data_IF_472730917508
#
_entry.id   IF_472730917508
#
_cell.length_a   1.000
_cell.length_b   1.000
_cell.length_c   1.000
_cell.angle_alpha   90.00
_cell.angle_beta   90.00
_cell.angle_gamma   90.00
#
_symmetry.space_group_name_H-M   'P 1'
#
loop_
_entity.id
_entity.type
_entity.pdbx_description
1 polymer ?
#
# COMPACT_ATOMS: atom_id res chain seq x y z
N UNK A 1 -4.87 20.27 -76.10
CA UNK A 1 -4.34 20.57 -74.58
C UNK A 1 -5.24 20.29 -73.70
N UNK A 2 -5.73 19.38 -72.46
CA UNK A 2 -6.26 18.55 -71.62
C UNK A 2 -5.10 19.69 -70.15
N UNK A 3 -5.20 20.52 -69.62
CA UNK A 3 -4.58 20.91 -68.49
C UNK A 3 -5.36 19.69 -66.96
N UNK A 4 -4.01 18.87 -66.51
CA UNK A 4 -4.65 18.38 -64.97
C UNK A 4 -4.07 19.42 -64.31
N UNK A 5 -5.55 19.89 -63.25
CA UNK A 5 -5.13 20.03 -61.85
C UNK A 5 -4.37 18.92 -61.08
N UNK A 6 -3.45 19.13 -60.66
CA UNK A 6 -3.33 18.38 -59.31
C UNK A 6 -3.26 19.20 -58.07
N UNK A 7 -4.41 18.28 -56.56
CA UNK A 7 -4.52 18.71 -55.68
C UNK A 7 -3.88 18.27 -54.99
N UNK A 8 -2.90 19.16 -54.12
CA UNK A 8 -2.01 18.38 -53.21
C UNK A 8 -3.43 18.51 -52.14
N UNK A 9 -3.13 17.06 -51.48
CA UNK A 9 -3.68 17.42 -49.59
C UNK A 9 -2.77 16.93 -48.95
N UNK A 10 -2.30 18.29 -48.29
CA UNK A 10 -1.41 18.19 -47.46
C UNK A 10 -2.19 17.87 -46.16
N UNK A 11 -1.49 16.53 -45.20
CA UNK A 11 -2.21 16.16 -44.19
C UNK A 11 -1.33 16.52 -42.93
N UNK A 12 -1.73 17.16 -42.17
CA UNK A 12 -1.48 17.88 -41.27
C UNK A 12 -1.64 16.53 -40.34
N UNK A 13 -0.68 15.99 -40.11
CA UNK A 13 -0.24 15.27 -38.41
C UNK A 13 -0.44 16.27 -37.28
N UNK A 14 -1.54 16.24 -36.88
CA UNK A 14 -1.14 16.81 -35.33
C UNK A 14 -0.45 15.81 -34.63
N UNK A 15 0.66 15.50 -34.22
CA UNK A 15 1.17 14.83 -33.23
C UNK A 15 1.16 15.69 -32.28
N UNK A 16 -0.03 15.15 -31.58
CA UNK A 16 -0.56 14.98 -30.10
C UNK A 16 0.69 14.89 -29.00
N UNK A 17 1.92 15.71 -28.88
CA UNK A 17 2.86 15.43 -28.05
C UNK A 17 1.90 14.93 -26.16
N UNK A 18 2.06 13.59 -25.75
CA UNK A 18 1.73 13.67 -24.34
C UNK A 18 2.53 14.30 -24.00
N UNK A 19 2.07 15.59 -23.45
CA UNK A 19 2.30 16.38 -22.56
C UNK A 19 2.10 15.97 -21.35
N UNK A 20 2.76 15.93 -20.37
CA UNK A 20 2.91 15.34 -18.81
C UNK A 20 1.73 16.02 -18.08
N UNK A 21 1.11 15.41 -16.98
CA UNK A 21 0.46 15.78 -16.29
C UNK A 21 0.73 17.60 -15.32
N UNK A 22 0.84 18.26 -15.61
CA UNK A 22 0.95 19.56 -14.88
C UNK A 22 0.21 19.61 -13.57
N UNK A 23 0.43 19.36 -12.16
CA UNK A 23 0.12 19.56 -10.82
C UNK A 23 -0.40 20.61 -10.53
N UNK A 24 0.20 22.07 -10.86
CA UNK A 24 -0.46 22.81 -10.47
C UNK A 24 -1.98 23.74 -11.51
N UNK A 25 -1.34 22.87 -12.56
CA UNK A 25 -2.99 23.36 -13.56
C UNK A 25 -3.98 22.71 -12.72
N UNK A 26 -4.44 21.30 -12.18
CA UNK A 26 -5.17 21.06 -12.14
C UNK A 26 -5.11 20.55 -10.46
N UNK A 27 -4.66 20.52 -9.57
CA UNK A 27 -4.98 20.90 -8.10
C UNK A 27 -4.34 21.78 -7.26
N UNK A 28 -4.58 21.56 -5.85
CA UNK A 28 -3.92 22.45 -4.90
C UNK A 28 -2.78 21.47 -4.12
N UNK A 29 -2.52 22.34 -3.06
CA UNK A 29 -1.70 21.80 -1.99
C UNK A 29 -2.64 21.16 -0.86
N UNK A 30 -3.35 20.75 -1.33
CA UNK A 30 -4.64 20.04 -0.08
C UNK A 30 -4.44 18.24 -0.91
N UNK A 31 -5.30 17.66 0.24
CA UNK A 31 -6.02 16.37 -0.29
C UNK A 31 -7.25 16.52 -0.46
N UNK A 32 -7.35 15.07 -1.32
CA UNK A 32 -9.08 15.01 -1.31
C UNK A 32 -8.78 13.37 -1.13
N UNK A 33 -9.83 13.65 -0.02
CA UNK A 33 -10.04 11.27 0.32
C UNK A 33 -11.46 11.46 -0.40
N UNK A 34 -11.73 10.21 -0.21
CA UNK A 34 -13.00 9.86 -0.71
C UNK A 34 -13.04 8.37 0.13
N UNK A 35 -13.98 8.66 1.42
CA UNK A 35 -13.74 6.96 1.94
C UNK A 35 -15.49 7.09 1.40
N UNK A 36 -15.09 5.28 1.39
CA UNK A 36 -16.37 4.33 0.66
C UNK A 36 -16.06 2.70 1.40
N UNK A 37 -17.19 2.03 1.07
CA UNK A 37 -17.54 0.74 1.81
C UNK A 37 -17.34 -0.30 0.30
N UNK A 38 -16.67 -1.21 0.97
CA UNK A 38 -16.16 -2.76 -0.56
C UNK A 38 -17.29 -3.75 0.58
N UNK A 39 -18.60 -3.78 -0.63
CA UNK A 39 -19.47 -4.91 0.14
C UNK A 39 -19.35 -5.99 -0.39
N UNK A 40 -20.14 -7.06 -0.30
CA UNK A 40 -19.75 -8.13 -0.81
C UNK A 40 -19.70 -9.67 -0.28
N UNK A 41 -19.04 -10.91 -0.95
CA UNK A 41 -18.97 -11.84 -0.36
C UNK A 41 -17.68 -12.82 -1.63
N UNK A 42 -17.26 -13.82 -1.47
CA UNK A 42 -16.13 -14.19 -2.50
C UNK A 42 -16.41 -14.00 -3.97
N UNK A 43 -17.50 -13.92 -4.61
CA UNK A 43 -17.44 -13.60 -5.96
C UNK A 43 -18.16 -12.49 -6.48
N UNK A 44 -18.50 -11.63 -5.17
CA UNK A 44 -19.11 -10.42 -5.78
C UNK A 44 -18.23 -8.84 -4.70
N UNK A 45 -17.93 -7.73 -5.27
CA UNK A 45 -17.78 -6.89 -5.15
C UNK A 45 -18.47 -5.56 -5.60
N UNK A 46 -18.74 -4.96 -4.94
CA UNK A 46 -19.40 -3.08 -4.91
C UNK A 46 -19.12 -2.20 -4.13
N UNK A 47 -18.76 -1.16 -4.47
CA UNK A 47 -18.44 -0.05 -4.02
C UNK A 47 -19.18 0.94 -3.65
N UNK A 48 -19.06 1.31 -2.27
CA UNK A 48 -20.23 2.37 -1.52
C UNK A 48 -19.80 3.72 -1.48
N UNK A 49 -20.11 5.39 -1.94
CA UNK A 49 -18.92 6.32 -1.71
C UNK A 49 -20.03 6.12 0.14
N UNK A 50 -18.85 6.51 1.06
CA UNK A 50 -19.53 7.49 2.15
C UNK A 50 -19.17 8.56 2.24
N UNK A 51 -18.28 9.57 1.58
CA UNK A 51 -18.03 10.51 2.04
C UNK A 51 -16.86 11.40 1.23
N UNK A 52 -16.48 12.35 1.01
CA UNK A 52 -15.43 13.30 0.32
C UNK A 52 -15.21 14.17 1.52
N UNK A 53 -13.53 14.36 1.50
CA UNK A 53 -13.05 14.93 2.87
C UNK A 53 -12.04 15.94 2.41
N UNK A 54 -11.54 17.34 2.33
CA UNK A 54 -10.65 17.89 2.46
C UNK A 54 -9.79 17.91 3.34
N UNK A 55 -8.43 17.36 2.94
CA UNK A 55 -7.55 17.03 3.83
C UNK A 55 -6.33 18.11 3.91
N UNK A 56 -5.93 18.86 4.68
CA UNK A 56 -4.85 20.37 4.81
C UNK A 56 -4.07 20.00 3.81
N UNK A 57 -3.59 18.79 3.70
CA UNK A 57 -1.80 18.68 3.67
C UNK A 57 -1.80 17.17 2.29
N UNK A 58 -1.06 17.73 1.44
CA UNK A 58 -0.95 17.12 0.14
C UNK A 58 0.67 16.35 -0.08
N UNK A 59 0.89 15.38 0.98
CA UNK A 59 1.93 14.37 1.34
C UNK A 59 2.31 13.88 -0.17
N UNK A 60 2.11 13.52 -1.18
CA UNK A 60 2.28 12.89 -2.30
C UNK A 60 2.90 13.33 -3.65
N UNK A 61 3.18 12.35 -4.66
CA UNK A 61 3.85 13.09 -5.52
C UNK A 61 3.42 14.08 -6.34
N UNK A 62 3.97 15.16 -7.00
CA UNK A 62 3.78 15.83 -7.61
C UNK A 62 3.76 16.15 -9.62
N UNK A 63 4.13 14.87 -9.75
CA UNK A 63 5.03 13.96 -11.15
C UNK A 63 4.49 12.74 -11.70
N UNK A 64 4.14 12.74 -13.02
CA UNK A 64 3.96 11.26 -13.28
C UNK A 64 2.40 11.21 -12.73
N UNK A 65 1.45 12.02 -12.60
CA UNK A 65 0.34 11.93 -11.88
C UNK A 65 -0.56 10.65 -12.90
N UNK A 66 -0.47 10.95 -14.02
CA UNK A 66 -1.20 9.85 -15.04
C UNK A 66 -0.42 8.60 -15.34
N UNK A 67 0.36 8.03 -14.25
CA UNK A 67 1.30 6.85 -14.62
C UNK A 67 0.85 6.14 -13.40
N UNK A 68 1.26 4.91 -12.85
CA UNK A 68 1.64 4.14 -11.50
C UNK A 68 2.00 2.99 -12.14
N UNK A 69 2.71 2.35 -10.66
CA UNK A 69 3.30 1.19 -10.98
C UNK A 69 3.24 -0.10 -11.56
N UNK A 70 1.77 -0.26 -11.58
CA UNK A 70 0.52 -1.23 -11.80
C UNK A 70 0.70 -2.52 -10.67
N UNK A 71 0.71 -1.83 -9.21
CA UNK A 71 1.01 -2.53 -8.16
C UNK A 71 -0.92 -2.73 -7.48
N UNK A 72 -1.46 -3.77 -6.71
CA UNK A 72 -2.38 -3.70 -5.81
C UNK A 72 -3.44 -4.61 -7.02
N UNK A 73 -4.54 -4.75 -6.09
CA UNK A 73 -5.97 -5.44 -6.41
C UNK A 73 -6.87 -4.41 -6.77
N UNK A 74 -6.48 -3.45 -6.58
CA UNK A 74 -7.35 -2.35 -6.72
C UNK A 74 -6.78 -0.87 -7.64
N UNK A 75 -7.36 -0.33 -8.36
CA UNK A 75 -7.05 1.11 -8.66
C UNK A 75 -7.91 2.20 -8.69
N UNK A 76 -7.80 3.74 -8.56
CA UNK A 76 -8.39 4.66 -9.04
C UNK A 76 -8.17 5.63 -10.16
N UNK A 77 -8.77 5.89 -10.55
CA UNK A 77 -8.44 7.05 -11.98
C UNK A 77 -9.16 8.15 -11.53
N UNK A 78 -8.51 9.46 -11.68
CA UNK A 78 -9.33 10.58 -11.79
C UNK A 78 -8.76 11.68 -13.14
N UNK A 79 -10.19 11.87 -13.61
CA UNK A 79 -10.35 12.54 -14.99
C UNK A 79 -10.88 13.86 -14.97
N UNK A 80 -10.41 14.73 -15.45
CA UNK A 80 -10.75 16.31 -15.24
C UNK A 80 -12.25 15.77 -16.25
N UNK A 81 -13.41 16.32 -15.56
CA UNK A 81 -14.77 16.41 -16.41
C UNK A 81 -14.45 17.10 -17.63
N UNK A 82 -13.77 18.35 -17.71
CA UNK A 82 -14.33 19.51 -19.25
C UNK A 82 -13.44 18.49 -19.88
N UNK A 83 -12.15 18.06 -19.83
CA UNK A 83 -11.22 17.33 -21.09
C UNK A 83 -11.32 16.17 -21.19
N UNK A 84 -11.81 15.60 -20.37
CA UNK A 84 -11.93 13.82 -20.26
C UNK A 84 -10.24 13.25 -19.79
N UNK A 85 -9.34 13.84 -20.01
CA UNK A 85 -7.80 13.35 -19.89
C UNK A 85 -7.41 13.31 -18.52
N UNK A 86 -7.44 12.00 -18.27
CA UNK A 86 -6.65 11.26 -17.22
C UNK A 86 -5.59 12.51 -16.60
N UNK A 87 -5.94 12.95 -15.05
CA UNK A 87 -4.66 13.73 -14.29
C UNK A 87 -4.51 12.64 -13.38
N UNK A 88 -4.89 11.75 -12.80
CA UNK A 88 -4.20 11.17 -11.67
C UNK A 88 -4.29 9.68 -11.80
N UNK A 89 -3.71 9.06 -11.02
CA UNK A 89 -4.05 7.37 -11.10
C UNK A 89 -3.15 6.92 -9.96
N UNK A 90 -3.66 5.70 -9.49
CA UNK A 90 -2.63 5.02 -8.50
C UNK A 90 -3.51 3.41 -7.98
N UNK A 91 -2.52 2.78 -7.42
CA UNK A 91 -3.18 1.06 -7.15
C UNK A 91 -3.82 1.22 -5.94
N UNK A 92 -3.80 0.54 -5.10
CA UNK A 92 -3.99 0.15 -3.52
C UNK A 92 -4.41 -1.40 -3.38
N UNK A 93 -4.14 -1.83 -2.60
CA UNK A 93 -5.04 -2.96 -1.90
C UNK A 93 -5.96 -2.90 -0.17
N UNK A 94 -6.62 -4.13 0.13
CA UNK A 94 -7.85 -3.99 0.73
C UNK A 94 -8.19 -5.27 1.46
N UNK A 95 -8.14 -4.74 3.09
CA UNK A 95 -8.75 -6.37 4.13
C UNK A 95 -9.35 -6.67 3.30
N UNK A 96 -10.61 -5.90 2.67
CA UNK A 96 -11.89 -6.76 1.96
C UNK A 96 -11.29 -7.79 1.05
N UNK A 97 -10.52 -7.29 0.09
CA UNK A 97 -9.81 -8.24 -1.01
C UNK A 97 -9.39 -9.89 -0.64
N UNK A 98 -8.41 -9.49 1.01
CA UNK A 98 -7.96 -11.14 1.62
C UNK A 98 -9.00 -11.91 2.16
N UNK A 99 -10.10 -10.88 2.75
CA UNK A 99 -11.40 -11.89 3.27
C UNK A 99 -11.91 -12.61 1.97
N UNK A 100 -12.22 -11.82 1.03
CA UNK A 100 -13.06 -12.59 -0.36
C UNK A 100 -12.36 -13.97 -0.62
N UNK A 101 -10.94 -14.20 -0.18
CA UNK A 101 -10.39 -15.78 0.14
C UNK A 101 -10.38 -16.85 1.07
N UNK A 102 -11.31 -15.90 1.77
CA UNK A 102 -11.70 -17.09 2.96
C UNK A 102 -12.83 -17.68 3.22
N UNK A 103 -12.64 -18.88 3.79
CA UNK A 103 -13.92 -20.01 4.19
C UNK A 103 -15.22 -18.75 4.45
N UNK A 104 -14.86 -18.18 4.98
CA UNK A 104 -15.86 -17.42 6.09
C UNK A 104 -16.84 -16.35 4.91
N UNK A 105 -16.24 -15.69 3.55
CA UNK A 105 -16.57 -14.84 2.66
C UNK A 105 -17.52 -16.01 1.67
N UNK A 106 -16.84 -17.39 1.56
CA UNK A 106 -18.04 -18.36 0.81
C UNK A 106 -19.54 -18.77 1.93
N UNK A 107 -19.80 -17.91 2.90
CA UNK A 107 -20.60 -18.17 3.47
C UNK A 107 -21.69 -17.22 3.76
N UNK A 108 -21.09 -15.70 3.95
CA UNK A 108 -21.91 -14.89 4.26
C UNK A 108 -21.45 -13.38 3.30
N UNK A 109 -21.79 -12.38 3.30
CA UNK A 109 -21.33 -11.23 2.82
C UNK A 109 -20.93 -10.06 3.55
N UNK A 110 -20.04 -9.20 3.94
CA UNK A 110 -19.42 -8.44 4.66
C UNK A 110 -19.15 -6.93 4.00
N UNK A 111 -18.72 -6.25 4.69
CA UNK A 111 -18.44 -4.80 4.23
C UNK A 111 -17.28 -3.89 4.96
N UNK A 112 -16.53 -3.32 4.62
CA UNK A 112 -15.12 -3.20 5.02
C UNK A 112 -15.00 -1.56 4.91
N UNK A 113 -14.36 -0.66 5.51
CA UNK A 113 -14.48 0.82 5.19
C UNK A 113 -12.52 0.27 4.18
N UNK A 114 -13.05 1.14 3.55
CA UNK A 114 -11.88 1.75 2.62
C UNK A 114 -12.07 3.23 2.03
N UNK A 115 -10.51 3.68 2.05
CA UNK A 115 -10.31 5.32 1.81
C UNK A 115 -8.96 5.41 0.58
N UNK A 116 -9.26 6.36 -0.50
CA UNK A 116 -8.32 6.65 -1.52
C UNK A 116 -7.92 7.86 -1.10
N UNK A 117 -6.77 8.64 -1.66
CA UNK A 117 -6.71 9.82 -1.62
C UNK A 117 -5.74 10.60 -2.79
N UNK A 118 -6.20 11.49 -3.45
CA UNK A 118 -5.21 12.18 -4.21
C UNK A 118 -5.21 13.64 -4.13
N UNK A 119 -4.30 14.34 -4.92
CA UNK A 119 -4.38 16.03 -4.57
C UNK A 119 -5.87 16.57 -4.48
N UNK A 120 -6.37 17.54 -3.86
CA UNK A 120 -8.08 18.08 -4.42
C UNK A 120 -8.02 19.04 -5.25
N UNK A 121 -8.86 18.80 -6.34
CA UNK A 121 -8.68 18.90 -7.59
C UNK A 121 -9.29 20.69 -7.79
N UNK A 122 -8.69 21.41 -8.87
CA UNK A 122 -9.38 22.59 -8.78
C UNK A 122 -10.25 22.95 -9.94
N UNK A 123 -11.00 22.15 -10.21
CA UNK A 123 -12.08 21.41 -11.31
C UNK A 123 -12.72 20.62 -10.71
N UNK A 124 -14.26 20.45 -11.50
CA UNK A 124 -14.77 18.93 -11.33
C UNK A 124 -14.24 18.06 -12.17
N UNK A 125 -14.30 16.65 -11.30
CA UNK A 125 -13.35 16.16 -11.82
C UNK A 125 -14.78 14.40 -11.79
N UNK A 126 -14.43 13.65 -12.35
CA UNK A 126 -14.52 12.06 -12.45
C UNK A 126 -13.43 11.13 -11.35
N UNK A 127 -14.25 10.26 -10.47
CA UNK A 127 -13.47 9.60 -9.58
C UNK A 127 -13.93 8.17 -10.59
N UNK A 128 -12.81 7.04 -10.41
CA UNK A 128 -13.46 5.79 -10.85
C UNK A 128 -12.53 4.97 -9.96
N UNK A 129 -13.05 4.01 -9.68
CA UNK A 129 -12.50 3.18 -8.81
C UNK A 129 -12.90 1.23 -9.32
N UNK A 130 -11.81 0.67 -9.83
CA UNK A 130 -11.62 -0.42 -10.29
C UNK A 130 -10.80 -1.29 -9.40
N UNK A 131 -11.72 -2.88 -9.81
CA UNK A 131 -11.00 -4.08 -9.55
C UNK A 131 -10.05 -4.99 -10.18
N UNK A 132 -8.82 -5.37 -9.98
CA UNK A 132 -7.88 -6.24 -10.84
C UNK A 132 -8.75 -7.34 -11.46
N UNK A 133 -8.82 -7.87 -12.47
CA UNK A 133 -8.83 -9.09 -12.92
C UNK A 133 -8.51 -10.02 -13.46
N UNK A 134 -7.11 -9.74 -14.02
CA UNK A 134 -6.31 -10.28 -14.76
C UNK A 134 -5.05 -9.60 -14.35
N UNK A 135 -3.94 -9.82 -14.70
CA UNK A 135 -2.37 -8.88 -14.62
C UNK A 135 -2.33 -7.47 -15.46
N UNK A 136 -3.10 -7.18 -16.34
CA UNK A 136 -3.87 -6.20 -16.71
C UNK A 136 -5.22 -5.57 -17.31
N UNK A 137 -6.16 -6.11 -16.60
CA UNK A 137 -7.47 -6.19 -16.81
C UNK A 137 -8.36 -6.25 -15.61
N UNK A 138 -9.32 -4.67 -15.67
CA UNK A 138 -9.73 -4.31 -14.71
C UNK A 138 -11.13 -3.86 -14.78
N UNK A 139 -11.70 -4.32 -13.81
CA UNK A 139 -13.54 -4.14 -13.85
C UNK A 139 -13.83 -3.12 -13.17
N UNK A 140 -14.63 -2.03 -13.45
CA UNK A 140 -15.29 -0.58 -12.58
C UNK A 140 -16.08 -1.01 -11.78
N UNK A 141 -15.90 -0.91 -10.28
CA UNK A 141 -16.65 -1.11 -9.27
C UNK A 141 -17.10 0.22 -9.04
N UNK A 142 -16.77 1.09 -9.43
CA UNK A 142 -17.90 2.76 -8.91
C UNK A 142 -17.21 3.56 -9.70
N UNK A 143 -18.21 4.66 -10.58
CA UNK A 143 -17.67 5.90 -10.95
C UNK A 143 -18.66 6.82 -10.43
N UNK A 144 -18.42 8.21 -10.31
CA UNK A 144 -19.20 9.30 -9.84
C UNK A 144 -18.40 10.51 -10.30
N UNK A 145 -19.07 11.89 -10.32
CA UNK A 145 -18.65 12.90 -10.82
C UNK A 145 -18.82 13.91 -9.40
N UNK A 146 -17.42 14.76 -8.79
CA UNK A 146 -18.08 15.50 -8.22
C UNK A 146 -17.06 17.02 -8.58
N UNK A 147 -17.70 18.22 -7.92
CA UNK A 147 -16.80 19.25 -7.95
C UNK A 147 -16.41 19.64 -6.53
N UNK A 148 -15.11 20.42 -6.44
CA UNK A 148 -14.46 21.10 -5.35
C UNK A 148 -15.28 21.75 -4.90
N UNK A 149 -16.54 22.85 -5.38
CA UNK A 149 -17.32 23.56 -4.76
C UNK A 149 -18.67 23.22 -4.38
N UNK A 150 -18.66 21.66 -4.43
CA UNK A 150 -19.69 20.72 -3.25
C UNK A 150 -19.77 21.09 -1.58
N UNK A 151 -20.81 21.57 -1.36
CA UNK A 151 -20.71 21.78 -0.22
C UNK A 151 -21.19 20.69 1.30
N UNK A 152 -21.44 19.74 0.58
CA UNK A 152 -20.94 18.11 1.01
C UNK A 152 -19.82 17.70 1.08
N UNK A 153 -18.85 18.30 0.42
CA UNK A 153 -17.09 17.84 1.02
C UNK A 153 -16.60 18.18 2.80
N UNK A 154 -16.93 17.33 3.10
CA UNK A 154 -16.45 17.47 4.84
C UNK A 154 -15.43 18.55 4.89
N UNK A 155 -15.47 19.63 5.38
CA UNK A 155 -14.25 20.47 5.47
C UNK A 155 -13.91 20.69 7.23
N UNK A 156 -13.86 19.47 8.26
CA UNK A 156 -13.56 19.51 9.69
C UNK A 156 -12.08 19.99 9.87
N UNK A 157 -12.43 20.58 11.16
CA UNK A 157 -11.56 21.07 12.09
C UNK A 157 -10.45 20.03 12.10
N UNK A 158 -9.07 19.96 12.28
CA UNK A 158 -8.23 18.69 12.23
C UNK A 158 -8.44 18.55 13.95
N UNK A 159 -8.10 17.04 14.42
CA UNK A 159 -8.32 16.45 15.89
C UNK A 159 -6.91 16.96 16.24
N UNK A 160 -7.04 17.46 17.49
CA UNK A 160 -6.20 17.98 18.61
C UNK A 160 -5.87 17.09 19.52
N UNK A 161 -4.39 16.64 19.01
CA UNK A 161 -4.04 15.58 19.55
C UNK A 161 -2.06 15.67 18.92
N UNK A 162 -1.60 15.58 20.40
CA UNK A 162 -0.10 15.69 20.08
C UNK A 162 0.51 15.03 18.28
N UNK A 163 1.55 16.51 17.88
CA UNK A 163 2.26 15.54 16.80
C UNK A 163 4.03 16.18 17.35
N UNK A 164 4.60 14.96 16.90
CA UNK A 164 6.23 15.06 16.58
C UNK A 164 6.80 14.51 15.75
N UNK A 165 7.65 15.72 15.17
CA UNK A 165 8.64 15.36 14.09
C UNK A 165 9.57 14.33 14.54
N UNK A 166 9.53 12.95 14.32
CA UNK A 166 10.52 12.52 14.24
C UNK A 166 11.44 12.82 13.27
N UNK A 167 11.53 12.90 12.28
CA UNK A 167 13.06 12.94 10.86
C UNK A 167 12.17 14.07 10.16
N UNK A 168 12.48 15.06 9.82
CA UNK A 168 12.28 15.88 8.73
C UNK A 168 13.72 16.34 7.94
N UNK A 169 13.60 15.43 6.82
CA UNK A 169 14.88 15.82 5.34
C UNK A 169 14.52 16.60 4.43
N UNK A 170 13.23 16.66 4.13
CA UNK A 170 13.21 17.62 2.76
C UNK A 170 11.18 18.39 2.79
N UNK A 171 10.91 19.13 2.03
CA UNK A 171 9.72 19.53 1.70
C UNK A 171 8.77 17.86 1.16
N UNK A 172 7.53 17.70 1.76
CA UNK A 172 6.77 16.57 0.93
C UNK A 172 6.68 16.33 -0.05
N UNK A 173 7.02 17.34 -1.04
CA UNK A 173 7.06 17.39 -2.85
C UNK A 173 8.38 16.56 -2.75
N UNK A 174 9.69 16.61 -2.07
CA UNK A 174 10.40 15.95 -2.63
C UNK A 174 11.06 14.70 -1.91
N UNK A 175 9.57 14.17 -0.80
CA UNK A 175 10.47 13.47 0.47
C UNK A 175 8.97 12.86 0.48
N UNK A 176 9.01 11.18 0.96
CA UNK A 176 8.31 10.57 1.33
C UNK A 176 7.72 10.98 2.77
N UNK A 177 6.61 11.12 3.21
CA UNK A 177 6.11 11.61 4.36
C UNK A 177 5.23 10.42 5.45
N UNK A 178 5.89 9.46 6.08
CA UNK A 178 5.20 8.39 6.51
C UNK A 178 4.66 8.89 8.34
N UNK A 179 3.13 9.27 8.33
CA UNK A 179 2.67 8.77 9.41
C UNK A 179 2.33 7.87 10.35
N UNK A 180 3.33 8.17 11.66
CA UNK A 180 3.31 6.91 12.85
C UNK A 180 1.70 7.23 13.34
N UNK A 181 1.07 6.43 13.81
CA UNK A 181 -0.18 6.55 13.88
C UNK A 181 -0.26 5.83 15.62
N UNK A 182 -0.41 6.41 16.54
CA UNK A 182 -0.25 5.60 17.98
C UNK A 182 -1.52 4.54 18.04
N UNK A 183 -1.45 3.36 18.90
CA UNK A 183 -2.83 2.54 18.68
C UNK A 183 -2.95 1.77 20.00
N UNK A 184 -3.51 1.80 20.97
CA UNK A 184 -3.22 0.87 22.33
C UNK A 184 -2.95 1.64 23.32
N UNK A 185 -2.18 2.54 23.43
CA UNK A 185 -1.45 4.10 23.95
C UNK A 185 -2.64 4.93 24.91
N UNK A 186 -2.69 5.17 25.91
CA UNK A 186 -3.46 6.44 26.79
C UNK A 186 -3.04 7.28 26.29
N UNK A 187 -3.66 8.44 27.02
CA UNK A 187 -3.06 9.78 27.22
C UNK A 187 -2.03 9.89 27.98
N UNK A 188 -1.97 9.59 29.09
CA UNK A 188 -0.45 9.44 30.08
C UNK A 188 0.30 8.56 29.45
N UNK A 189 0.51 7.79 28.62
CA UNK A 189 1.33 6.89 28.07
C UNK A 189 1.96 7.64 26.52
N UNK A 190 1.11 9.11 26.64
CA UNK A 190 1.86 10.00 25.09
C UNK A 190 3.84 10.10 24.94
N UNK A 191 4.43 10.18 26.22
CA UNK A 191 5.95 9.92 26.13
C UNK A 191 6.15 8.48 25.86
N UNK A 192 5.65 7.07 26.27
CA UNK A 192 6.37 6.01 25.84
C UNK A 192 6.15 5.76 24.34
N UNK A 193 4.77 6.46 24.01
CA UNK A 193 4.99 6.15 22.21
C UNK A 193 6.04 7.00 21.34
N UNK A 194 6.15 8.50 21.62
CA UNK A 194 6.98 9.44 21.05
C UNK A 194 8.46 8.02 21.09
N UNK A 195 8.73 7.88 22.21
CA UNK A 195 9.87 6.74 22.44
C UNK A 195 9.67 5.31 21.37
N UNK A 196 8.55 5.08 21.51
CA UNK A 196 8.52 3.72 20.55
C UNK A 196 8.11 3.55 19.34
N UNK A 197 8.29 5.24 18.60
CA UNK A 197 7.66 5.67 17.60
C UNK A 197 9.05 5.66 16.70
N UNK A 198 10.24 6.34 17.84
CA UNK A 198 11.49 6.99 17.27
C UNK A 198 12.34 5.35 16.97
N UNK A 199 11.84 4.17 18.00
CA UNK A 199 12.94 3.10 17.77
C UNK A 199 12.25 2.87 16.30
N UNK A 200 11.10 2.75 15.82
CA UNK A 200 10.23 1.98 14.63
C UNK A 200 11.42 2.84 13.81
N UNK A 201 11.34 4.26 13.76
CA UNK A 201 12.13 4.80 12.43
C UNK A 201 13.41 4.59 12.40
N UNK A 202 14.24 4.87 13.84
CA UNK A 202 15.64 3.99 13.74
C UNK A 202 15.79 2.39 13.26
N UNK A 203 14.63 1.52 13.26
CA UNK A 203 15.14 0.17 13.06
C UNK A 203 14.67 0.53 11.54
N UNK A 204 13.80 1.12 10.93
CA UNK A 204 13.57 1.30 9.92
C UNK A 204 14.95 1.42 9.16
N UNK A 205 15.80 2.41 9.03
CA UNK A 205 16.88 3.06 8.82
C UNK A 205 18.11 2.24 8.81
N UNK A 206 18.32 1.30 10.00
CA UNK A 206 19.20 0.01 9.82
C UNK A 206 19.11 -0.48 8.27
N UNK A 207 17.78 -0.86 7.77
CA UNK A 207 17.97 -1.77 6.78
C UNK A 207 17.87 -1.01 5.66
N UNK A 208 18.69 -1.54 3.71
CA UNK A 208 18.50 -1.03 2.81
C UNK A 208 17.13 -1.35 1.86
N UNK A 209 16.53 -0.64 0.92
CA UNK A 209 17.04 1.03 0.25
C UNK A 209 17.29 1.91 1.72
N UNK A 210 15.99 1.87 2.46
CA UNK A 210 15.82 2.82 3.37
C UNK A 210 16.56 3.65 3.81
N UNK A 211 17.84 3.37 4.54
CA UNK A 211 19.24 3.58 5.28
C UNK A 211 19.95 4.50 4.13
N UNK A 212 20.20 3.96 2.63
CA UNK A 212 20.69 5.25 1.63
C UNK A 212 19.62 6.17 1.16
N UNK A 213 18.76 6.07 1.36
CA UNK A 213 17.55 6.75 0.97
C UNK A 213 16.87 7.71 1.96
N UNK A 214 17.33 7.87 3.00
CA UNK A 214 17.00 8.55 4.73
C UNK A 214 16.81 9.59 3.99
N UNK A 215 17.65 10.78 3.84
CA UNK A 215 17.83 12.03 3.36
C UNK A 215 16.17 12.72 2.49
N UNK A 216 15.20 11.44 1.80
CA UNK A 216 13.80 11.58 0.88
C UNK A 216 12.95 10.81 2.04
N UNK A 217 13.20 10.84 3.17
CA UNK A 217 12.14 10.16 3.90
C UNK A 217 11.61 11.20 5.63
N UNK A 218 10.87 11.50 5.62
CA UNK A 218 9.98 12.53 6.77
C UNK A 218 9.53 11.61 7.27
N UNK A 219 9.25 11.68 8.85
CA UNK A 219 8.61 10.42 9.93
C UNK A 219 7.95 11.43 10.94
N UNK A 220 6.73 11.38 10.89
CA UNK A 220 5.90 12.24 11.88
C UNK A 220 4.90 11.16 13.00
N UNK A 221 5.03 11.15 14.06
CA UNK A 221 4.37 10.52 14.90
C UNK A 221 3.28 11.19 15.52
N UNK A 222 1.81 10.70 15.89
CA UNK A 222 0.79 11.38 15.88
C UNK A 222 0.30 10.46 17.66
N UNK A 223 0.20 11.01 18.21
CA UNK A 223 -0.22 10.31 19.77
C UNK A 223 -1.82 10.59 19.38
N UNK A 224 -2.46 9.91 19.27
CA UNK A 224 -3.61 9.42 19.01
C UNK A 224 -4.18 8.47 20.48
N UNK A 225 -5.22 9.19 21.22
CA UNK A 225 -4.86 8.71 22.73
C UNK A 225 -6.34 7.53 22.61
N UNK A 226 -5.67 6.60 22.94
CA UNK A 226 -7.06 5.16 23.19
C UNK A 226 -7.91 5.50 24.42
N UNK A 227 -8.80 5.11 25.19
CA UNK A 227 -9.02 5.00 26.43
C UNK A 227 -8.60 3.42 27.02
N UNK A 228 -8.14 2.75 26.60
CA UNK A 228 -7.50 1.62 26.67
C UNK A 228 -6.47 1.55 26.45
N UNK A 229 -5.45 0.99 27.38
CA UNK A 229 -4.16 0.38 27.00
C UNK A 229 -4.31 -0.74 26.69
N UNK A 230 -2.67 -1.39 25.53
CA UNK A 230 -3.02 -2.60 24.79
C UNK A 230 -4.15 -2.62 23.34
N UNK A 231 -4.23 -3.40 22.77
CA UNK A 231 -5.39 -3.73 21.68
C UNK A 231 -5.91 -5.17 22.04
N UNK A 232 -6.74 -5.04 21.18
CA UNK A 232 -8.00 -6.37 21.81
C UNK A 232 -7.34 -8.20 20.80
N UNK A 233 -7.84 -8.71 22.20
CA UNK A 233 -7.30 -9.95 21.57
C UNK A 233 -8.77 -10.70 21.62
N UNK A 234 -9.44 -10.63 20.78
CA UNK A 234 -10.92 -11.28 20.83
C UNK A 234 -10.76 -13.10 20.86
N UNK A 235 -9.58 -13.32 20.68
CA UNK A 235 -9.66 -15.42 21.15
C UNK A 235 -9.49 -15.66 22.15
N UNK A 236 -8.88 -14.52 23.19
CA UNK A 236 -8.86 -14.42 24.46
C UNK A 236 -9.85 -14.05 25.38
N UNK A 237 -11.04 -13.22 24.57
CA UNK A 237 -11.93 -13.00 25.19
C UNK A 237 -11.75 -11.03 25.85
N UNK A 238 -10.67 -10.83 25.61
CA UNK A 238 -10.09 -9.59 25.72
C UNK A 238 -9.99 -8.71 24.64
N UNK A 239 -11.48 -7.73 24.65
CA UNK A 239 -11.59 -6.35 24.28
C UNK A 239 -11.28 -4.96 24.78
N UNK A 240 -10.46 -4.23 23.97
CA UNK A 240 -9.68 -2.98 24.21
C UNK A 240 -10.72 -1.75 23.51
N UNK A 241 -10.86 -0.40 23.95
CA UNK A 241 -11.68 0.40 23.51
C UNK A 241 -10.23 1.70 23.31
N UNK A 242 -9.99 1.22 21.76
CA UNK A 242 -8.65 2.16 21.55
C UNK A 242 -8.94 2.86 20.25
N UNK A 243 -7.78 3.40 20.03
CA UNK A 243 -7.82 4.67 18.98
C UNK A 243 -8.64 4.34 17.65
N UNK A 244 -8.36 3.08 17.18
CA UNK A 244 -8.42 2.81 15.64
C UNK A 244 -9.11 1.59 16.07
N UNK A 245 -9.47 0.86 17.03
CA UNK A 245 -10.17 -0.52 17.05
C UNK A 245 -9.04 -1.46 16.57
N UNK A 246 -7.83 -1.42 16.39
CA UNK A 246 -6.93 -2.93 16.21
C UNK A 246 -7.20 -3.92 17.18
N UNK A 247 -7.33 -4.84 16.18
CA UNK A 247 -7.71 -6.59 17.35
C UNK A 247 -6.73 -7.42 16.17
N UNK A 248 -6.37 -8.64 17.12
CA UNK A 248 -5.50 -9.75 16.92
C UNK A 248 -6.85 -10.64 16.16
N UNK A 249 -6.41 -12.22 15.79
CA UNK A 249 -7.38 -12.56 15.58
C UNK A 249 -8.19 -12.58 13.94
N UNK A 250 -7.85 -11.48 13.44
CA UNK A 250 -8.13 -10.73 11.98
C UNK A 250 -7.87 -12.22 11.03
N UNK A 251 -9.51 -12.86 10.51
CA UNK A 251 -9.66 -14.23 9.25
C UNK A 251 -8.97 -14.96 10.26
N UNK A 252 -9.35 -15.21 11.61
CA UNK A 252 -9.12 -16.11 12.53
C UNK A 252 -7.51 -17.09 12.73
N UNK A 253 -6.20 -15.80 12.57
CA UNK A 253 -5.24 -15.94 12.14
C UNK A 253 -4.94 -15.53 13.61
N UNK A 254 -3.82 -16.19 14.80
CA UNK A 254 -3.99 -15.78 15.84
C UNK A 254 -2.92 -14.37 15.70
N UNK A 255 -1.72 -14.42 14.82
CA UNK A 255 -0.97 -13.11 15.08
C UNK A 255 -1.39 -12.11 13.77
N UNK A 256 -2.45 -12.28 13.20
CA UNK A 256 -2.52 -11.00 11.96
C UNK A 256 -3.61 -9.98 12.50
N UNK A 257 -2.90 -8.74 12.53
CA UNK A 257 -2.92 -7.68 13.55
C UNK A 257 -3.47 -6.77 12.61
N UNK A 258 -4.84 -6.64 12.83
CA UNK A 258 -5.44 -4.88 11.62
C UNK A 258 -5.97 -4.02 12.21
N UNK A 259 -6.89 -3.14 11.47
CA UNK A 259 -8.08 -2.24 11.85
C UNK A 259 -9.28 -2.55 11.17
N UNK A 260 -10.47 -2.41 11.25
CA UNK A 260 -11.40 -2.29 10.72
C UNK A 260 -11.94 -0.39 10.59
N UNK A 261 -11.62 0.06 11.63
CA UNK A 261 -11.75 1.29 11.19
C UNK A 261 -10.51 2.61 10.48
N UNK A 262 -10.68 2.30 9.49
CA UNK A 262 -10.23 2.86 8.17
C UNK A 262 -10.14 4.62 8.25
N UNK A 263 -11.73 4.68 8.13
CA UNK A 263 -11.72 6.26 8.50
C UNK A 263 -11.22 7.11 9.84
N UNK A 264 -11.33 6.21 10.86
CA UNK A 264 -10.79 6.93 11.94
C UNK A 264 -9.14 7.01 12.11
N UNK A 265 -8.40 6.12 11.50
CA UNK A 265 -7.75 5.94 10.95
C UNK A 265 -6.93 6.98 10.23
N UNK A 266 -7.15 7.51 9.03
CA UNK A 266 -7.13 8.37 7.95
C UNK A 266 -7.21 9.91 8.40
N UNK A 267 -8.43 10.12 9.58
CA UNK A 267 -8.37 11.47 10.78
C UNK A 267 -7.55 11.86 11.25
N UNK A 268 -6.75 11.16 12.00
CA UNK A 268 -5.66 11.04 12.65
C UNK A 268 -4.64 11.28 11.59
N UNK A 269 -4.35 10.53 10.59
CA UNK A 269 -3.24 10.59 9.61
C UNK A 269 -3.09 12.29 8.83
N UNK A 270 -3.99 12.66 8.68
CA UNK A 270 -4.21 14.11 8.35
C UNK A 270 -3.89 14.97 8.58
N UNK A 271 -3.13 14.96 9.90
CA UNK A 271 -2.90 15.77 10.60
C UNK A 271 -1.41 16.54 10.23
N UNK A 272 -0.77 15.74 9.32
CA UNK A 272 0.76 15.88 8.82
C UNK A 272 0.33 14.95 7.20
N UNK A 273 1.32 16.07 6.68
CA UNK A 273 1.51 15.34 4.99
C UNK A 273 1.52 13.98 5.37
N UNK A 274 0.66 12.37 4.47
CA UNK A 274 1.28 11.55 4.02
C UNK A 274 1.52 10.55 3.00
N UNK A 275 2.75 9.98 2.58
CA UNK A 275 2.29 8.88 1.77
C UNK A 275 1.89 7.57 2.12
N UNK A 276 2.58 7.69 3.34
CA UNK A 276 2.73 5.93 3.81
C UNK A 276 2.04 6.27 5.61
N UNK A 277 1.07 5.30 5.94
CA UNK A 277 0.55 5.35 7.28
C UNK A 277 1.09 3.73 8.14
N UNK A 278 1.09 4.35 9.03
CA UNK A 278 2.22 3.21 10.23
C UNK A 278 1.40 2.90 11.38
N UNK A 279 0.67 2.36 11.92
CA UNK A 279 0.25 1.62 13.08
C UNK A 279 0.84 1.14 14.20
N UNK A 280 1.42 1.82 14.85
CA UNK A 280 1.89 1.12 15.75
C UNK A 280 1.61 0.87 17.23
N UNK A 281 1.41 -0.55 17.53
CA UNK A 281 0.15 -0.67 18.66
C UNK A 281 0.89 -1.08 19.78
N UNK A 282 0.64 -0.71 20.99
CA UNK A 282 1.05 -0.44 22.07
C UNK A 282 0.61 -1.99 22.77
N UNK A 283 1.56 -3.45 22.60
CA UNK A 283 1.38 -4.35 22.60
C UNK A 283 2.30 -5.59 23.39
N UNK A 284 2.37 -6.36 24.04
CA UNK A 284 3.89 -7.39 24.24
C UNK A 284 3.56 -8.23 23.39
N UNK A 285 2.18 -8.97 22.68
CA UNK A 285 1.83 -9.82 21.85
C UNK A 285 2.72 -9.97 20.50
N UNK A 286 3.43 -10.50 19.92
CA UNK A 286 3.56 -10.03 18.37
C UNK A 286 2.92 -10.20 17.47
N UNK A 287 2.82 -9.11 16.63
CA UNK A 287 1.92 -10.00 15.39
C UNK A 287 2.12 -8.66 14.35
N UNK A 288 1.40 -8.41 13.35
CA UNK A 288 1.51 -7.14 12.11
C UNK A 288 0.64 -7.65 11.16
N UNK A 289 0.70 -6.97 9.95
CA UNK A 289 -0.18 -6.57 9.22
C UNK A 289 0.16 -5.62 7.73
N UNK A 290 0.64 -5.62 7.29
CA UNK A 290 1.07 -5.02 5.55
C UNK A 290 -0.43 -4.99 4.43
N UNK A 291 -0.99 -4.36 4.18
CA UNK A 291 -1.86 -4.02 3.13
C UNK A 291 -1.29 -2.84 1.99
N UNK A 292 -0.98 -2.98 1.14
CA UNK A 292 -0.59 -2.43 -0.03
C UNK A 292 -1.03 -0.44 -0.48
N UNK A 293 -0.75 0.28 0.08
CA UNK A 293 -0.80 1.41 -0.35
C UNK A 293 -2.23 1.69 0.64
N UNK A 294 -2.04 1.45 2.24
CA UNK A 294 -3.39 1.52 2.73
C UNK A 294 -2.46 1.58 4.25
N UNK A 295 -2.20 0.71 5.11
CA UNK A 295 -1.47 0.48 6.07
C UNK A 295 -0.60 -0.44 6.41
N UNK A 296 0.20 0.06 7.63
CA UNK A 296 1.65 -1.09 7.89
C UNK A 296 0.87 -1.02 9.40
N UNK A 297 0.32 -2.27 9.75
CA UNK A 297 0.72 -2.45 11.43
C UNK A 297 1.43 -3.28 11.93
N UNK A 298 1.95 -2.92 13.15
CA UNK A 298 2.69 -3.92 13.81
C UNK A 298 2.86 -3.84 15.64
N UNK A 299 3.35 -4.71 16.16
CA UNK A 299 3.44 -4.73 17.57
C UNK A 299 5.00 -3.99 17.93
N UNK A 300 4.55 -2.80 19.10
CA UNK A 300 5.68 -2.23 19.63
C UNK A 300 6.35 -2.96 20.36
N UNK A 301 6.32 -3.70 21.45
CA UNK A 301 6.92 -4.32 22.55
C UNK A 301 7.04 -6.06 22.47
N UNK A 302 6.90 -6.00 21.11
CA UNK A 302 7.26 -7.83 21.04
C UNK A 302 8.88 -8.10 21.14
N UNK A 303 9.11 -8.94 22.25
CA UNK A 303 10.33 -9.03 22.80
C UNK A 303 10.99 -10.24 21.58
N UNK A 304 10.53 -10.64 20.82
CA UNK A 304 11.43 -11.63 19.59
C UNK A 304 11.35 -11.02 18.46
N UNK A 305 11.20 -9.68 18.27
CA UNK A 305 11.32 -9.12 16.76
C UNK A 305 11.32 -7.07 16.82
N UNK A 306 11.92 -6.72 18.07
CA UNK A 306 11.62 -5.62 17.98
C UNK A 306 12.53 -4.83 16.51
N UNK A 307 12.96 -5.10 15.65
CA UNK A 307 13.28 -4.33 14.41
C UNK A 307 12.28 -5.44 13.23
N UNK A 308 11.93 -6.77 13.35
CA UNK A 308 12.48 -7.37 11.90
C UNK A 308 10.71 -7.19 11.39
N UNK A 309 9.76 -7.54 12.61
CA UNK A 309 8.17 -7.41 11.86
C UNK A 309 7.90 -6.15 11.38
N UNK A 310 8.52 -4.97 12.33
CA UNK A 310 7.78 -3.59 11.66
C UNK A 310 8.31 -3.32 9.98
N UNK A 311 9.73 -3.71 9.80
CA UNK A 311 10.46 -3.78 8.47
C UNK A 311 9.29 -4.49 7.30
N UNK A 312 9.28 -5.67 7.82
CA UNK A 312 8.16 -6.82 7.01
C UNK A 312 7.18 -5.74 6.51
N UNK A 313 6.39 -5.69 7.70
CA UNK A 313 5.12 -5.11 7.39
C UNK A 313 5.20 -3.87 6.47
N UNK A 314 5.96 -2.89 6.78
CA UNK A 314 5.86 -1.66 5.77
C UNK A 314 6.41 -2.43 4.47
N UNK A 315 7.73 -3.20 4.10
CA UNK A 315 7.87 -3.63 2.92
C UNK A 315 6.27 -4.28 1.98
N UNK A 316 5.46 -4.71 2.94
CA UNK A 316 4.02 -5.09 2.02
C UNK A 316 3.31 -3.46 1.73
N UNK A 317 3.40 -2.85 3.04
CA UNK A 317 2.72 -1.47 2.87
C UNK A 317 2.89 -0.45 1.70
N UNK A 318 4.35 -0.57 1.67
CA UNK A 318 4.94 0.06 1.18
C UNK A 318 5.60 0.44 -0.87
N UNK A 319 5.70 -1.00 -0.94
CA UNK A 319 6.14 -1.37 -1.59
C UNK A 319 5.46 -2.68 -2.90
N UNK A 320 4.51 -2.75 -2.00
CA UNK A 320 3.81 -4.02 -2.79
C UNK A 320 4.57 -5.68 -2.44
N UNK A 321 4.98 -5.79 -1.45
CA UNK A 321 5.99 -6.81 -1.47
C UNK A 321 5.31 -8.31 -1.04
N UNK A 322 5.50 -9.07 -1.58
CA UNK A 322 4.24 -10.35 -1.29
C UNK A 322 5.15 -11.04 -0.04
N UNK A 323 4.47 -11.98 0.52
CA UNK A 323 5.18 -13.03 1.79
C UNK A 323 5.91 -14.15 0.41
N UNK A 324 7.36 -14.37 1.23
CA UNK A 324 7.76 -15.34 0.68
C UNK A 324 8.25 -16.46 1.54
N UNK A 325 7.36 -16.89 2.26
CA UNK A 325 7.15 -18.01 3.04
C UNK A 325 6.16 -18.79 2.70
N UNK A 326 5.97 -20.17 3.49
CA UNK A 326 4.96 -21.06 2.82
C UNK A 326 4.40 -21.66 4.00
N UNK A 327 3.55 -22.17 4.21
CA UNK A 327 2.99 -23.03 5.25
C UNK A 327 2.81 -24.46 4.51
N UNK A 328 3.14 -25.75 5.65
CA UNK A 328 2.83 -27.10 5.25
C UNK A 328 1.84 -27.42 6.00
N UNK A 329 0.95 -27.06 6.57
CA UNK A 329 -0.64 -27.23 6.53
C UNK A 329 -1.18 -26.06 5.99
N UNK A 330 -2.44 -26.68 5.64
CA UNK A 330 -3.69 -26.06 5.03
C UNK A 330 -3.56 -24.30 5.74
N UNK A 331 -3.70 -23.16 5.14
CA UNK A 331 -3.88 -21.62 5.69
C UNK A 331 -5.26 -21.39 5.27
N UNK A 332 -5.84 -20.19 6.04
CA UNK A 332 -7.00 -19.07 6.02
C UNK A 332 -6.81 -18.55 4.02
N UNK A 333 -5.66 -18.63 3.66
CA UNK A 333 -5.15 -17.85 2.45
C UNK A 333 -4.56 -18.30 1.36
N UNK A 334 -4.93 -19.83 1.30
CA UNK A 334 -4.52 -20.46 0.74
C UNK A 334 -4.98 -20.58 -0.78
N UNK A 335 -6.10 -19.82 -0.94
CA UNK A 335 -7.14 -19.78 -2.30
C UNK A 335 -7.06 -17.67 -2.61
N UNK A 336 -5.56 -17.17 -2.06
CA UNK A 336 -5.53 -16.54 -2.02
C UNK A 336 -4.54 -15.57 -4.06
N UNK A 337 -3.95 -16.99 -4.47
CA UNK A 337 -3.71 -16.63 -5.62
C UNK A 337 -3.87 -17.59 -6.82
N UNK A 338 -4.52 -17.02 -7.52
CA UNK A 338 -4.65 -18.08 -8.28
C UNK A 338 -3.62 -18.38 -9.38
N UNK A 339 -2.51 -20.04 -9.47
CA UNK A 339 -1.55 -20.15 -10.19
C UNK A 339 -1.49 -19.91 -11.95
N UNK A 340 -2.74 -20.14 -12.11
CA UNK A 340 -2.81 -19.86 -13.61
C UNK A 340 -2.64 -18.14 -13.98
N UNK A 341 -2.65 -17.15 -12.78
CA UNK A 341 -2.09 -15.98 -13.11
C UNK A 341 -1.17 -15.45 -12.70
N UNK A 342 -0.63 -14.49 -12.81
CA UNK A 342 1.27 -13.43 -12.90
C UNK A 342 0.31 -13.24 -11.34
N UNK A 343 0.95 -13.11 -10.36
CA UNK A 343 0.77 -12.20 -9.37
C UNK A 343 1.06 -10.57 -9.60
N UNK A 344 0.60 -9.74 -8.84
CA UNK A 344 1.02 -8.77 -9.25
C UNK A 344 2.45 -7.98 -8.31
N UNK A 345 2.60 -8.59 -6.89
CA UNK A 345 2.93 -8.40 -6.17
C UNK A 345 4.77 -8.76 -6.83
N UNK A 346 5.92 -8.07 -6.75
CA UNK A 346 7.13 -7.81 -7.71
C UNK A 346 7.86 -9.01 -7.69
N UNK A 347 8.16 -9.47 -5.88
CA UNK A 347 9.34 -10.47 -4.86
C UNK A 347 8.16 -11.68 -5.18
N UNK A 348 7.41 -11.99 -5.74
CA UNK A 348 7.05 -13.55 -5.95
C UNK A 348 6.36 -13.66 -7.70
N UNK A 349 6.41 -14.75 -8.07
CA UNK A 349 5.82 -15.57 -9.33
C UNK A 349 5.13 -17.09 -9.75
N UNK A 350 4.32 -16.86 -10.17
CA UNK A 350 3.76 -17.95 -10.64
C UNK A 350 4.45 -18.61 -12.03
N UNK A 351 5.27 -17.91 -12.31
CA UNK A 351 6.09 -18.50 -13.73
C UNK A 351 5.02 -18.00 -15.18
N UNK A 352 4.17 -17.46 -15.17
CA UNK A 352 3.19 -17.44 -16.08
C UNK A 352 3.69 -15.96 -16.92
N UNK A 353 3.91 -15.07 -16.31
CA UNK A 353 4.38 -14.11 -16.92
C UNK A 353 5.90 -13.33 -15.96
N UNK A 354 6.69 -14.67 -16.18
CA UNK A 354 8.17 -14.13 -15.65
C UNK A 354 8.72 -13.08 -15.99
N UNK A 355 8.72 -12.95 -17.02
CA UNK A 355 9.43 -12.04 -18.15
C UNK A 355 9.03 -10.29 -17.25
N UNK A 356 8.03 -9.87 -16.85
CA UNK A 356 7.51 -9.14 -16.13
C UNK A 356 7.79 -8.99 -14.84
N UNK A 357 9.10 -9.89 -14.26
CA UNK A 357 9.52 -10.04 -12.89
C UNK A 357 11.12 -9.75 -12.98
N UNK A 358 11.12 -10.46 -11.77
CA UNK A 358 13.20 -10.08 -11.92
C UNK A 358 13.70 -11.04 -13.19
N UNK A 359 13.37 -12.10 -14.28
CA UNK A 359 13.78 -12.62 -14.81
C UNK A 359 15.24 -12.17 -15.63
N UNK A 360 15.23 -11.00 -15.81
CA UNK A 360 16.24 -10.10 -16.07
C UNK A 360 17.42 -9.88 -15.46
N UNK A 361 16.95 -10.03 -14.04
CA UNK A 361 18.29 -9.68 -12.97
C UNK A 361 18.83 -11.00 -12.86
N UNK A 362 18.35 -11.77 -13.35
CA UNK A 362 19.34 -13.55 -13.12
C UNK A 362 20.54 -13.68 -14.18
N UNK A 363 21.64 -14.72 -13.41
CA UNK A 363 22.63 -14.43 -14.09
C UNK A 363 22.13 -15.71 -15.49
N UNK A 364 23.37 -15.04 -16.50
CA UNK A 364 23.24 -16.05 -17.27
C UNK A 364 23.34 -17.91 -17.44
N UNK A 365 22.68 -18.74 -18.09
CA UNK A 365 22.50 -19.97 -17.96
C UNK A 365 22.15 -20.34 -16.37
N UNK A 366 20.74 -19.39 -15.89
CA UNK A 366 20.66 -20.09 -13.96
C UNK A 366 19.45 -20.31 -14.47
N UNK A 367 19.35 -21.55 -13.65
CA UNK A 367 17.99 -22.79 -14.05
C UNK A 367 17.19 -22.44 -12.85
N UNK A 368 16.20 -22.54 -13.98
CA UNK A 368 14.47 -22.22 -13.64
C UNK A 368 13.67 -23.58 -13.17
N UNK A 369 12.93 -23.89 -11.95
CA UNK A 369 13.42 -23.68 -10.98
C UNK A 369 14.28 -24.03 -10.32
N UNK A 370 15.34 -23.10 -9.80
CA UNK A 370 16.62 -22.86 -8.48
C UNK A 370 16.14 -24.16 -7.78
N UNK A 371 16.99 -25.23 -7.71
CA UNK A 371 16.64 -26.46 -6.85
C UNK A 371 17.69 -25.85 -5.45
N UNK A 372 16.96 -26.19 -4.39
CA UNK A 372 18.04 -25.52 -3.20
C UNK A 372 18.91 -26.55 -2.74
N UNK A 373 19.91 -26.48 -2.66
CA UNK A 373 21.44 -26.97 -1.94
C UNK A 373 22.12 -25.83 -1.32
N UNK A 374 23.29 -25.96 -1.04
CA UNK A 374 23.92 -25.50 0.11
C UNK A 374 24.80 -24.47 -0.37
N UNK A 375 24.99 -24.70 -1.95
CA UNK A 375 25.84 -23.49 -3.00
C UNK A 375 24.29 -22.64 -3.14
N UNK A 376 23.24 -22.97 -3.97
CA UNK A 376 22.19 -22.59 -4.49
C UNK A 376 21.76 -21.40 -3.10
N UNK A 377 21.34 -21.93 -1.78
CA UNK A 377 20.94 -21.22 -0.92
C UNK A 377 21.91 -19.44 -0.73
N UNK A 378 23.33 -19.92 -1.21
CA UNK A 378 23.78 -18.35 -1.18
C UNK A 378 23.68 -17.17 -2.47
N UNK A 379 22.95 -17.74 -3.12
CA UNK A 379 22.91 -17.25 -4.57
C UNK A 379 21.97 -15.93 -4.13
N UNK A 380 22.34 -14.92 -5.05
CA UNK A 380 21.49 -13.63 -4.30
C UNK A 380 19.96 -13.48 -5.06
N UNK A 381 20.35 -13.80 -6.19
CA UNK A 381 19.19 -14.23 -6.77
C UNK A 381 18.72 -15.56 -7.76
N UNK A 382 17.70 -15.86 -7.19
CA UNK A 382 17.30 -17.04 -7.94
C UNK A 382 15.83 -17.37 -8.39
N UNK A 383 15.28 -18.25 -8.51
CA UNK A 383 14.09 -18.72 -8.95
C UNK A 383 13.58 -19.98 -7.21
N UNK A 384 13.31 -19.67 -6.93
CA UNK A 384 12.94 -20.67 -5.33
C UNK A 384 11.74 -20.98 -5.54
N UNK A 385 11.41 -22.52 -5.30
CA UNK A 385 10.05 -22.81 -5.51
C UNK A 385 9.44 -22.36 -3.51
N UNK A 386 8.37 -22.29 -3.48
CA UNK A 386 7.80 -21.82 -2.23
C UNK A 386 7.87 -20.22 -1.69
N UNK A 387 6.50 -20.04 -1.70
CA UNK A 387 6.24 -18.38 -1.59
C UNK A 387 4.64 -18.30 -1.66
N UNK A 388 3.88 -16.89 -0.89
CA UNK A 388 2.74 -16.44 -1.36
C UNK A 388 1.82 -17.88 -1.01
N UNK A 389 2.35 -18.20 0.56
CA UNK A 389 1.82 -19.18 1.56
C UNK A 389 1.79 -20.64 0.81
N UNK A 390 1.84 -20.74 0.11
CA UNK A 390 1.93 -22.15 -1.30
C UNK A 390 3.84 -22.32 -1.23
N UNK A 391 3.58 -24.41 -0.63
CA UNK A 391 4.93 -24.71 -1.33
C UNK A 391 5.17 -25.26 -2.74
N UNK A 392 3.86 -25.21 -3.19
CA UNK A 392 4.01 -25.18 -5.10
C UNK A 392 3.76 -24.53 -5.64
N UNK A 393 4.00 -24.20 -7.01
CA UNK A 393 3.74 -23.50 -8.14
C UNK A 393 3.90 -21.93 -7.79
N UNK A 394 4.37 -21.71 -6.53
CA UNK A 394 4.59 -19.82 -6.55
C UNK A 394 6.41 -20.28 -6.09
N UNK A 395 6.56 -19.28 -6.76
CA UNK A 395 8.43 -19.03 -6.33
C UNK A 395 8.48 -17.36 -5.86
N UNK A 396 10.21 -17.65 -5.23
CA UNK A 396 10.27 -16.47 -4.44
C UNK A 396 11.84 -16.05 -5.12
N UNK A 397 12.36 -14.83 -5.18
CA UNK A 397 13.83 -15.10 -5.97
C UNK A 397 15.21 -14.82 -4.96
N UNK A 398 15.03 -15.33 -3.50
CA UNK A 398 16.08 -15.79 -2.60
C UNK A 398 15.68 -16.55 -2.01
N UNK A 399 16.68 -17.49 -1.29
CA UNK A 399 16.68 -18.66 -0.28
C UNK A 399 16.13 -17.94 1.10
N UNK A 400 16.74 -16.73 1.22
CA UNK A 400 16.10 -16.22 2.77
C UNK A 400 16.12 -14.91 2.57
N UNK A 401 15.31 -13.97 3.33
CA UNK A 401 14.71 -12.63 2.93
C UNK A 401 13.68 -12.03 4.11
N UNK A 402 14.04 -10.38 3.58
CA UNK A 402 12.84 -10.20 5.30
C UNK A 402 11.55 -10.57 5.07
N UNK A 403 11.32 -10.58 3.50
CA UNK A 403 9.79 -11.31 3.16
C UNK A 403 9.36 -12.98 3.93
N UNK A 404 10.59 -13.33 4.00
CA UNK A 404 10.28 -14.50 4.54
C UNK A 404 10.62 -15.09 6.05
N UNK A 405 11.56 -14.64 6.59
CA UNK A 405 12.06 -14.60 8.16
C UNK A 405 12.36 -13.72 8.61
N UNK A 406 12.17 -13.63 9.59
CA UNK A 406 12.83 -12.40 10.81
C UNK A 406 14.21 -12.85 11.03
N UNK A 407 14.76 -13.48 11.00
CA UNK A 407 16.45 -14.29 11.39
C UNK A 407 17.10 -14.00 9.52
N UNK A 408 16.43 -13.44 8.40
CA UNK A 408 17.03 -12.73 7.56
C UNK A 408 17.48 -11.12 7.95
N UNK A 409 18.81 -11.08 7.19
CA UNK A 409 19.83 -9.88 7.23
C UNK A 409 18.93 -8.46 7.38
N UNK A 410 17.76 -8.24 5.90
CA UNK A 410 17.32 -7.89 5.36
C UNK A 410 16.82 -7.88 4.01
N UNK A 411 16.45 -7.22 2.81
CA UNK A 411 15.28 -7.85 2.20
C UNK A 411 16.37 -8.61 0.86
N UNK A 412 15.74 -9.12 0.08
CA UNK A 412 16.89 -9.84 -1.45
C UNK A 412 16.96 -8.68 -1.87
N UNK A 413 17.94 -8.74 -3.07
CA UNK A 413 18.55 -7.91 -4.00
C UNK A 413 16.67 -7.39 -4.99
N UNK A 414 15.80 -8.18 -5.09
CA UNK A 414 14.54 -8.00 -5.70
C UNK A 414 13.76 -7.19 -5.05
N UNK A 415 13.21 -7.82 -3.93
CA UNK A 415 12.42 -6.53 -3.09
C UNK A 415 13.36 -5.25 -2.51
N UNK A 416 14.94 -5.16 -2.48
CA UNK A 416 15.58 -3.91 -2.08
C UNK A 416 14.96 -3.03 -3.40
N UNK A 417 14.75 -3.60 -5.07
CA UNK A 417 15.24 -2.82 -6.00
C UNK A 417 13.29 -2.93 -5.85
N UNK A 418 12.48 -3.47 -6.00
CA UNK A 418 11.17 -2.31 -5.43
C UNK A 418 10.77 -2.08 -4.94
N UNK A 419 11.53 -1.78 -3.04
CA UNK A 419 11.06 -0.24 -2.46
C UNK A 419 11.76 0.76 -3.15
N UNK A 420 13.38 0.58 -3.33
CA UNK A 420 13.84 1.46 -4.08
C UNK A 420 13.24 1.88 -5.46
N UNK A 421 12.73 1.60 -6.25
CA UNK A 421 11.60 2.14 -6.85
C UNK A 421 10.29 2.40 -6.65
N UNK A 422 10.08 2.11 -5.87
CA UNK A 422 8.55 2.42 -5.21
C UNK A 422 9.48 4.23 -4.46
N UNK A 423 10.67 4.56 -3.22
CA UNK A 423 11.08 5.37 -3.19
C UNK A 423 11.15 6.86 -4.64
N UNK A 424 11.81 6.07 -5.42
CA UNK A 424 12.51 7.23 -6.63
C UNK A 424 10.70 7.93 -7.01
N UNK A 425 9.93 6.55 -7.61
CA UNK A 425 8.70 6.68 -8.10
C UNK A 425 7.61 8.09 -7.10
N UNK A 426 7.74 7.77 -5.96
CA UNK A 426 6.91 8.75 -5.11
C UNK A 426 7.93 10.12 -4.89
N UNK A 427 9.27 10.32 -4.79
CA UNK A 427 10.20 11.36 -4.73
C UNK A 427 10.35 12.15 -6.35
N UNK A 428 9.67 11.51 -7.74
CA UNK A 428 10.15 12.18 -8.82
C UNK A 428 11.47 11.87 -9.51
N UNK A 429 12.35 10.78 -9.28
CA UNK A 429 13.41 10.31 -9.89
C UNK A 429 13.43 9.20 -10.91
#
# INVERSE_FOLDING_TARGET
MKQKFFVSISFFFFLNSLQAVDFASFFTQKACRIDFQLAGNNTSATAYLSRIVEEPFWGGRQHQLDKYLNLGEYRFQITDSASGKLIYIDGFSTLFFEWQTTSEAKRMSKSFENSIQFPFPKSAVRVSIEKRTGFDSWQQLMQFDFSPLDKLIARNAPLKVPVKEILKSQSSDKAIDIAIVAEGYTAAQQKKFFDDAQKLADDLFTHEPFKRHKQRINVYAIAAPSADTNVSEPHLGAWRNTAVGAHFYTFYEPRYLTTPHVFALRNYAALVPYDAIYILANTPTYGGGGIYNFYALASADSQRAKSHVVVHEFGHSFAGLGDEYFKEQPDVLDDMYDLKEEPWEPNITSLVNFEAKWKSDLPTGAIIPTRVTDETKKLPIGVFEGGGYLTKGMYRPAYDCRMRTNDAKGFCPVCEKAVERMILYLTGE
#
